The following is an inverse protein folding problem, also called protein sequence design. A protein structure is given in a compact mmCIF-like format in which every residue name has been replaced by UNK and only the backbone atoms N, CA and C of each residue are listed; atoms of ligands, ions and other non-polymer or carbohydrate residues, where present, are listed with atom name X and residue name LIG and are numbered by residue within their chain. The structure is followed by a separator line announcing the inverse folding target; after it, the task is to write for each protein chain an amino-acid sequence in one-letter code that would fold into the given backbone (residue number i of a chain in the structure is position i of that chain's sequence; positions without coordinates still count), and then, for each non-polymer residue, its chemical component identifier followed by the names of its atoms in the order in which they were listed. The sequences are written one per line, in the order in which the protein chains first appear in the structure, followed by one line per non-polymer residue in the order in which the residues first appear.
data_IF_191003944757
#
_entry.id   IF_191003944757
#
_cell.length_a   1.000
_cell.length_b   1.000
_cell.length_c   1.000
_cell.angle_alpha   90.00
_cell.angle_beta   90.00
_cell.angle_gamma   90.00
#
_symmetry.space_group_name_H-M   'P 1'
#
loop_
_entity.id
_entity.type
_entity.pdbx_description
1 polymer ?
#
# COMPACT_ATOMS: atom_id res chain seq x y z
N UNK A 1 -7.39 2.78 -26.81
CA UNK A 1 -6.28 2.29 -25.74
C UNK A 1 -6.94 3.17 -24.75
N UNK A 2 -7.67 3.02 -23.56
CA UNK A 2 -8.37 3.88 -22.71
C UNK A 2 -6.82 4.48 -22.06
N UNK A 3 -5.99 5.38 -22.51
CA UNK A 3 -5.02 5.90 -21.61
C UNK A 3 -5.71 6.65 -20.45
N UNK A 4 -5.31 5.75 -19.22
CA UNK A 4 -6.00 6.55 -18.13
C UNK A 4 -4.83 8.07 -17.95
N UNK A 5 -5.27 9.15 -17.86
CA UNK A 5 -4.39 10.36 -17.62
C UNK A 5 -3.81 9.95 -16.71
N UNK A 6 -2.47 10.56 -16.43
CA UNK A 6 -1.66 9.65 -15.30
C UNK A 6 -1.86 10.68 -14.41
N UNK A 7 -2.75 12.20 -14.38
CA UNK A 7 -3.21 13.14 -13.49
C UNK A 7 -4.06 12.51 -12.36
N UNK A 8 -5.22 11.60 -13.88
CA UNK A 8 -6.21 11.01 -12.64
C UNK A 8 -5.54 9.69 -11.75
N UNK A 9 -4.87 9.43 -11.99
CA UNK A 9 -4.75 8.31 -11.33
C UNK A 9 -3.90 8.82 -10.12
N UNK A 10 -2.74 9.39 -10.49
CA UNK A 10 -2.15 9.71 -9.66
C UNK A 10 -2.28 11.16 -8.30
N UNK A 11 -3.41 11.83 -8.78
CA UNK A 11 -4.52 12.72 -8.30
C UNK A 11 -5.56 11.93 -6.96
N UNK A 12 -6.23 11.04 -7.67
CA UNK A 12 -6.81 10.16 -6.90
C UNK A 12 -6.14 9.00 -5.62
N UNK A 13 -5.26 8.64 -6.09
CA UNK A 13 -4.00 8.22 -4.85
C UNK A 13 -3.54 9.00 -3.64
N UNK A 14 -3.52 10.70 -4.38
CA UNK A 14 -3.04 11.60 -3.66
C UNK A 14 -4.17 11.94 -2.59
N UNK A 15 -5.57 12.15 -3.15
CA UNK A 15 -6.35 12.27 -2.54
C UNK A 15 -6.58 11.06 -1.21
N UNK A 16 -6.46 9.46 -1.63
CA UNK A 16 -7.03 8.44 -0.88
C UNK A 16 -5.38 8.96 0.06
N UNK A 17 -4.43 9.27 0.02
CA UNK A 17 -3.21 9.41 0.82
C UNK A 17 -3.55 10.42 2.17
N UNK A 18 -4.40 12.02 1.63
CA UNK A 18 -4.68 12.81 2.33
C UNK A 18 -6.05 12.31 3.25
N UNK A 19 -6.75 11.98 2.61
CA UNK A 19 -7.79 11.19 3.51
C UNK A 19 -7.34 10.32 4.88
N UNK A 20 -6.33 8.96 4.35
CA UNK A 20 -5.95 8.11 5.40
C UNK A 20 -5.07 8.96 6.31
N UNK A 21 -4.24 10.10 6.01
CA UNK A 21 -3.54 10.54 6.88
C UNK A 21 -4.52 11.58 7.84
N UNK A 22 -5.61 12.47 7.15
CA UNK A 22 -6.73 13.12 8.03
C UNK A 22 -7.56 12.59 9.25
N UNK A 23 -7.99 11.38 8.33
CA UNK A 23 -8.68 10.19 9.41
C UNK A 23 -8.02 9.74 10.57
N UNK A 24 -6.88 9.01 9.96
CA UNK A 24 -5.83 8.05 11.39
C UNK A 24 -4.81 9.28 12.14
N UNK A 25 -5.52 10.51 11.93
CA UNK A 25 -5.00 11.99 12.59
C UNK A 25 -3.06 11.76 12.85
N UNK A 26 -2.47 11.14 11.56
CA UNK A 26 -1.30 10.92 11.37
C UNK A 26 -0.15 12.20 12.25
N UNK A 27 0.61 12.30 12.99
CA UNK A 27 2.12 13.07 13.16
C UNK A 27 2.25 13.45 11.61
N UNK A 28 3.02 14.72 11.13
CA UNK A 28 3.02 14.70 9.77
C UNK A 28 4.68 14.00 9.20
N UNK A 29 5.76 13.55 10.66
CA UNK A 29 6.72 13.17 10.40
C UNK A 29 6.59 11.37 10.29
N UNK A 30 5.15 10.60 10.32
CA UNK A 30 5.08 9.55 10.39
C UNK A 30 4.09 9.56 9.07
N UNK A 31 3.51 10.52 8.34
CA UNK A 31 3.22 10.41 6.93
C UNK A 31 4.18 10.51 6.27
N UNK A 32 5.12 11.79 6.39
CA UNK A 32 5.91 11.16 6.01
C UNK A 32 6.93 10.11 5.80
N UNK A 33 7.13 9.72 6.74
CA UNK A 33 7.87 8.04 6.57
C UNK A 33 7.07 7.07 6.03
N UNK A 34 5.74 7.24 6.06
CA UNK A 34 4.26 6.57 5.07
C UNK A 34 5.14 6.80 3.85
N UNK A 35 4.85 8.02 3.06
CA UNK A 35 5.44 8.54 2.18
C UNK A 35 6.65 7.10 1.42
N UNK A 36 7.72 8.16 2.05
CA UNK A 36 8.78 6.71 1.87
C UNK A 36 8.18 5.70 1.35
N UNK A 37 8.18 5.19 2.23
CA UNK A 37 7.85 3.38 2.17
C UNK A 37 7.29 3.40 0.90
N UNK A 38 6.91 3.89 0.14
CA UNK A 38 6.21 3.99 -0.88
C UNK A 38 7.10 4.03 -2.16
N UNK A 39 8.38 4.00 -1.70
CA UNK A 39 9.45 3.75 -2.96
C UNK A 39 9.56 2.57 -2.94
N UNK A 40 9.79 1.59 -1.90
CA UNK A 40 9.70 0.37 -1.43
C UNK A 40 9.09 -0.57 -1.95
N UNK A 41 7.07 0.43 -1.92
CA UNK A 41 6.43 -0.71 -2.10
C UNK A 41 6.48 -0.63 -3.82
N UNK A 42 6.91 0.57 -4.35
CA UNK A 42 7.32 0.63 -6.06
C UNK A 42 7.69 -0.42 -6.31
N UNK A 43 9.16 -1.04 -5.79
CA UNK A 43 9.90 -1.51 -6.02
C UNK A 43 9.60 -3.06 -6.41
N UNK A 44 8.89 -3.37 -5.07
CA UNK A 44 8.73 -4.82 -5.04
C UNK A 44 7.42 -5.02 -5.76
N UNK A 45 6.20 -3.95 -5.99
CA UNK A 45 5.46 -4.38 -6.99
C UNK A 45 5.86 -4.83 -8.69
N UNK A 46 7.19 -3.94 -9.18
CA UNK A 46 7.41 -3.94 -10.31
C UNK A 46 8.34 -5.31 -10.23
N UNK A 47 9.10 -6.08 -9.24
CA UNK A 47 9.80 -6.88 -8.83
C UNK A 47 8.55 -8.25 -8.90
N UNK A 48 7.63 -8.40 -8.08
CA UNK A 48 6.80 -9.22 -8.71
C UNK A 48 5.85 -9.26 -10.15
N UNK A 49 5.25 -8.29 -10.19
CA UNK A 49 4.81 -8.16 -12.08
C UNK A 49 5.63 -9.11 -13.03
N UNK A 50 6.89 -8.33 -12.83
CA UNK A 50 8.28 -9.20 -13.70
C UNK A 50 8.06 -10.81 -13.28
N UNK A 51 8.39 -11.09 -11.87
CA UNK A 51 8.17 -12.82 -11.37
C UNK A 51 6.81 -13.38 -11.90
N UNK A 52 5.29 -12.68 -12.07
CA UNK A 52 4.27 -13.18 -12.61
C UNK A 52 4.12 -13.01 -13.76
N UNK A 53 4.65 -12.38 -14.55
CA UNK A 53 4.58 -12.41 -16.08
C UNK A 53 5.19 -13.38 -16.56
N UNK A 54 6.56 -13.59 -16.09
CA UNK A 54 7.46 -14.29 -16.11
C UNK A 54 7.04 -16.22 -15.88
N UNK A 55 6.06 -16.34 -15.34
CA UNK A 55 5.52 -17.25 -14.41
C UNK A 55 3.82 -17.44 -15.02
N UNK A 56 3.83 -17.04 -16.28
CA UNK A 56 2.45 -16.83 -16.68
C UNK A 56 1.15 -16.24 -15.91
N UNK A 57 1.37 -15.92 -14.63
CA UNK A 57 0.37 -16.02 -13.27
C UNK A 57 -0.39 -14.04 -13.66
N UNK A 58 -0.04 -13.68 -14.59
CA UNK A 58 -0.61 -12.23 -14.84
C UNK A 58 -0.28 -11.39 -15.93
N UNK A 59 -0.39 -10.64 -16.25
CA UNK A 59 -0.02 -9.55 -17.64
C UNK A 59 -0.74 -8.53 -17.82
N UNK A 60 0.00 -7.73 -18.29
CA UNK A 60 -0.54 -6.55 -18.90
C UNK A 60 -0.75 -6.21 -20.19
N UNK A 61 -2.24 -6.46 -21.00
CA UNK A 61 -2.88 -6.43 -22.26
C UNK A 61 -2.35 -4.98 -22.79
N UNK A 62 -2.32 -3.99 -21.80
CA UNK A 62 -2.11 -2.93 -22.44
C UNK A 62 -0.75 -2.09 -22.88
N UNK A 63 0.25 -3.22 -22.22
CA UNK A 63 1.68 -2.46 -22.60
C UNK A 63 2.41 -4.08 -23.60
N UNK A 64 1.69 -4.72 -24.11
CA UNK A 64 2.25 -5.75 -24.90
C UNK A 64 2.99 -6.53 -24.21
N UNK A 65 4.15 -7.27 -24.89
CA UNK A 65 4.83 -8.17 -24.16
C UNK A 65 6.14 -7.46 -22.98
N UNK A 66 5.34 -6.36 -22.16
CA UNK A 66 6.44 -5.81 -21.10
C UNK A 66 5.78 -6.38 -20.07
N UNK A 67 7.10 -7.00 -18.91
CA UNK A 67 6.64 -7.91 -18.15
C UNK A 67 6.20 -7.13 -16.77
N UNK A 68 5.60 -5.37 -16.74
CA UNK A 68 5.38 -4.48 -15.85
C UNK A 68 4.09 -3.61 -16.40
N UNK A 69 3.36 -3.35 -15.86
CA UNK A 69 2.56 -2.15 -15.76
C UNK A 69 2.94 -1.01 -16.32
N UNK A 70 2.13 0.36 -16.81
CA UNK A 70 2.63 1.69 -16.99
C UNK A 70 3.44 2.37 -15.47
N UNK A 71 4.44 3.07 -16.11
CA UNK A 71 4.82 3.19 -14.13
C UNK A 71 4.62 4.76 -13.71
N UNK A 72 3.15 5.20 -13.74
CA UNK A 72 2.92 6.21 -13.17
C UNK A 72 1.25 5.01 -12.36
N UNK A 73 1.46 3.73 -12.75
CA UNK A 73 0.32 3.09 -11.96
C UNK A 73 1.12 2.74 -10.87
N UNK A 74 2.47 2.50 -10.77
CA UNK A 74 3.49 1.74 -9.16
C UNK A 74 3.38 3.41 -8.32
N UNK A 75 4.12 4.28 -9.52
CA UNK A 75 3.48 5.65 -8.38
C UNK A 75 2.21 5.99 -7.53
N UNK A 76 1.07 5.63 -8.43
CA UNK A 76 -0.28 6.41 -7.66
C UNK A 76 -0.15 5.14 -6.87
N UNK A 77 0.04 3.53 -6.64
CA UNK A 77 -0.03 2.57 -5.66
C UNK A 77 0.46 2.93 -4.54
N UNK A 78 1.88 3.45 -5.33
CA UNK A 78 2.96 3.88 -4.07
C UNK A 78 2.39 4.68 -3.08
N UNK A 79 1.93 5.74 -3.35
CA UNK A 79 0.98 7.37 -3.07
C UNK A 79 -0.17 6.10 -1.76
N UNK A 80 -0.89 5.78 -3.03
CA UNK A 80 -2.27 5.04 -2.27
C UNK A 80 -1.80 4.04 -1.43
N UNK A 81 -1.10 3.25 -1.49
CA UNK A 81 -0.92 2.23 -0.41
C UNK A 81 -0.30 2.74 0.76
N UNK A 82 0.66 3.47 0.72
CA UNK A 82 1.34 4.41 1.64
C UNK A 82 0.44 5.32 2.41
N UNK A 83 -0.52 5.54 1.99
CA UNK A 83 -1.72 6.17 2.77
C UNK A 83 -2.38 5.14 3.66
N UNK A 84 -2.60 4.03 3.18
CA UNK A 84 -3.36 2.87 3.59
C UNK A 84 -2.66 2.42 4.62
N UNK A 85 -1.38 2.51 4.71
CA UNK A 85 -0.59 2.08 6.26
C UNK A 85 -0.51 2.64 7.23
N UNK A 86 -1.03 4.53 7.06
CA UNK A 86 -1.67 5.02 8.37
C UNK A 86 -2.38 4.39 9.14
N UNK A 87 -2.97 3.52 8.31
CA UNK A 87 -4.85 3.28 9.31
C UNK A 87 -3.76 1.56 9.86
N UNK A 88 -2.94 0.90 9.19
CA UNK A 88 -2.08 -0.45 9.61
C UNK A 88 -1.48 0.29 10.99
N UNK A 89 -0.76 1.65 10.78
CA UNK A 89 -0.20 1.92 12.17
C UNK A 89 -1.58 2.75 13.32
N UNK A 90 -2.31 3.16 12.55
CA UNK A 90 -3.69 3.25 13.73
C UNK A 90 -3.73 2.20 14.16
N UNK A 91 -4.22 1.18 13.51
CA UNK A 91 -4.76 -0.43 14.14
C UNK A 91 -3.76 -0.49 15.04
N UNK A 92 -2.14 -0.75 14.78
CA UNK A 92 -1.60 -1.37 15.61
C UNK A 92 -1.56 -0.42 16.73
N UNK A 93 -1.65 0.60 17.09
CA UNK A 93 -1.39 1.63 18.28
C UNK A 93 -2.89 1.39 19.21
N UNK A 94 -4.02 1.08 18.22
CA UNK A 94 -5.25 0.66 18.84
C UNK A 94 -5.30 -0.78 19.70
N UNK A 95 -4.69 -2.08 18.70
CA UNK A 95 -5.27 -3.19 18.74
C UNK A 95 -3.73 -4.06 19.24
N UNK A 96 -2.91 -3.28 18.99
CA UNK A 96 -1.17 -3.68 18.87
C UNK A 96 -0.50 -4.88 17.55
N UNK A 97 -0.06 -5.70 17.96
CA UNK A 97 0.19 -6.50 16.84
C UNK A 97 -1.08 -7.21 16.32
N UNK A 98 -2.28 -7.65 16.22
CA UNK A 98 -3.27 -7.82 16.32
C UNK A 98 -4.23 -7.22 15.24
N UNK A 99 -3.96 -5.88 15.46
CA UNK A 99 -4.41 -4.79 14.77
C UNK A 99 -3.81 -5.02 13.27
N UNK A 100 -2.49 -5.03 13.08
CA UNK A 100 -1.22 -4.75 12.13
C UNK A 100 -2.02 -6.40 11.61
N UNK A 101 -1.73 -7.73 11.97
CA UNK A 101 -2.67 -8.62 11.61
C UNK A 101 -3.47 -8.60 10.42
N UNK A 102 -5.01 -8.47 11.37
CA UNK A 102 -6.52 -8.43 10.75
C UNK A 102 -5.97 -7.15 9.73
N UNK A 103 -5.35 -5.79 9.80
CA UNK A 103 -5.13 -4.98 8.33
C UNK A 103 -4.44 -5.16 7.45
N UNK A 104 -2.82 -6.19 7.89
CA UNK A 104 -2.31 -6.13 6.26
C UNK A 104 -3.47 -7.95 5.60
N UNK A 105 -4.08 -8.89 6.59
CA UNK A 105 -5.07 -9.73 5.18
C UNK A 105 -6.01 -8.65 4.80
N UNK A 106 -6.85 -7.80 5.74
CA UNK A 106 -7.98 -7.27 4.84
C UNK A 106 -7.51 -6.34 3.96
N UNK A 107 -6.07 -5.84 3.82
CA UNK A 107 -5.82 -4.96 2.80
C UNK A 107 -5.32 -6.05 1.63
N UNK A 108 -4.51 -6.99 1.68
CA UNK A 108 -4.45 -8.46 0.88
C UNK A 108 -5.79 -8.21 0.12
N UNK A 109 -6.53 -8.86 1.14
CA UNK A 109 -7.84 -9.41 0.32
C UNK A 109 -8.38 -8.14 -0.65
N UNK A 110 -8.61 -6.71 0.01
CA UNK A 110 -9.22 -5.97 -0.70
C UNK A 110 -8.20 -5.39 -2.26
N UNK A 111 -7.32 -5.66 -1.89
CA UNK A 111 -6.11 -5.46 -2.70
C UNK A 111 -6.09 -6.60 -4.36
N UNK A 112 -6.51 -7.87 -3.70
CA UNK A 112 -6.82 -8.79 -4.79
C UNK A 112 -8.02 -8.90 -5.14
N UNK A 113 -9.20 -8.44 -4.52
CA UNK A 113 -10.33 -8.38 -5.23
C UNK A 113 -10.44 -7.41 -5.93
N UNK A 114 -9.72 -6.02 -5.40
CA UNK A 114 -9.64 -4.81 -6.43
C UNK A 114 -9.17 -4.87 -8.06
N UNK A 115 -8.24 -6.57 -7.79
CA UNK A 115 -7.42 -6.71 -9.19
C UNK A 115 -7.92 -7.80 -10.03
N UNK A 116 -8.82 -8.42 -9.44
CA UNK A 116 -9.67 -9.35 -9.83
C UNK A 116 -10.82 -8.44 -10.76
N UNK A 117 -11.31 -7.61 -10.01
CA UNK A 117 -12.78 -6.55 -10.48
C UNK A 117 -12.13 -6.07 -11.58
N UNK A 118 -10.82 -5.16 -11.64
CA UNK A 118 -9.84 -4.42 -12.65
C UNK A 118 -9.96 -5.60 -13.61
N UNK A 119 -9.92 -6.88 -13.89
CA UNK A 119 -9.39 -7.70 -14.73
C UNK A 119 -10.57 -8.30 -15.19
N UNK A 120 -11.90 -8.01 -14.94
CA UNK A 120 -12.73 -8.74 -15.45
C UNK A 120 -13.39 -6.46 -16.15
N UNK A 121 -13.35 -6.21 -15.64
CA UNK A 121 -14.47 -4.38 -15.65
C UNK A 121 -13.31 -3.39 -16.99
N UNK A 122 -12.46 -3.52 -16.44
CA UNK A 122 -11.34 -2.61 -17.10
C UNK A 122 -10.47 -3.25 -18.37
N UNK A 123 -10.66 -3.54 -19.38
CA UNK A 123 -9.93 -3.64 -20.22
C UNK A 123 -8.32 -3.58 -20.70
N UNK A 124 -7.39 -4.08 -20.50
CA UNK A 124 -5.93 -3.88 -20.59
C UNK A 124 -5.57 -3.60 -19.11
N UNK A 125 -6.06 -3.64 -18.27
CA UNK A 125 -5.14 -3.32 -16.94
C UNK A 125 -4.93 -4.19 -16.07
N UNK A 126 -5.24 -5.66 -16.21
CA UNK A 126 -4.79 -6.45 -15.73
C UNK A 126 -5.35 -7.71 -16.51
N UNK A 127 -4.56 -8.82 -16.55
CA UNK A 127 -5.42 -10.21 -17.15
C UNK A 127 -4.25 -11.64 -16.29
N UNK A 128 -5.17 -12.37 -15.35
CA UNK A 128 -4.79 -13.52 -14.55
C UNK A 128 -4.28 -14.80 -15.46
N UNK A 129 -3.74 -15.32 -15.41
CA UNK A 129 -3.46 -16.71 -15.83
C UNK A 129 -4.50 -17.67 -15.50
N UNK A 130 -4.53 -19.01 -16.25
CA UNK A 130 -5.36 -19.94 -15.72
C UNK A 130 -4.98 -20.39 -13.93
N UNK A 131 -6.24 -20.68 -13.22
CA UNK A 131 -6.38 -21.73 -11.58
C UNK A 131 -5.76 -20.66 -10.72
N UNK A 132 -6.02 -21.02 -9.56
CA UNK A 132 -5.71 -20.60 -8.49
C UNK A 132 -4.67 -19.48 -7.67
N UNK A 133 -3.48 -20.12 -8.56
CA UNK A 133 -2.12 -19.83 -8.11
C UNK A 133 -1.67 -18.12 -8.37
N UNK A 134 -2.49 -17.99 -9.19
CA UNK A 134 -2.57 -16.33 -9.45
C UNK A 134 -2.99 -15.48 -8.55
N UNK A 135 -4.14 -15.73 -8.33
CA UNK A 135 -5.19 -15.30 -7.17
C UNK A 135 -4.29 -15.29 -5.59
N UNK A 136 -3.90 -16.55 -5.34
CA UNK A 136 -2.59 -17.15 -4.08
C UNK A 136 -1.05 -15.66 -4.51
N UNK A 137 -0.92 -15.80 -5.50
CA UNK A 137 0.20 -15.02 -5.29
C UNK A 137 0.37 -13.07 -5.74
N UNK A 138 -1.12 -13.01 -5.91
CA UNK A 138 -1.40 -11.46 -5.95
C UNK A 138 -1.73 -10.93 -4.52
N UNK A 139 -2.69 -12.02 -3.76
CA UNK A 139 -2.63 -11.42 -2.50
C UNK A 139 -1.19 -11.67 -1.62
N UNK A 140 -0.72 -12.79 -1.86
CA UNK A 140 0.57 -12.01 -1.31
C UNK A 140 1.64 -11.18 -2.00
N UNK A 141 1.84 -10.58 -3.16
CA UNK A 141 1.99 -9.57 -3.20
C UNK A 141 1.81 -8.40 -2.31
N UNK A 142 0.46 -8.09 -2.44
CA UNK A 142 -0.45 -7.18 -1.76
C UNK A 142 0.12 -7.03 0.13
N UNK A 143 0.05 -8.19 0.47
CA UNK A 143 0.21 -8.64 1.55
C UNK A 143 1.53 -8.31 1.95
N UNK A 144 2.53 -8.50 1.33
CA UNK A 144 4.06 -8.31 1.11
C UNK A 144 4.67 -6.80 1.24
N UNK A 145 3.96 -6.16 -0.20
CA UNK A 145 3.60 -4.84 -0.08
C UNK A 145 3.64 -4.17 1.47
N UNK A 146 1.99 -3.99 1.75
CA UNK A 146 1.85 -3.83 3.00
C UNK A 146 2.72 -3.96 4.01
N UNK A 147 3.11 -5.39 4.54
CA UNK A 147 3.98 -5.64 5.46
C UNK A 147 5.21 -4.70 5.55
N UNK A 148 6.07 -4.58 4.12
CA UNK A 148 7.24 -3.55 3.86
C UNK A 148 6.80 -2.09 4.18
N UNK A 149 5.91 -2.22 3.87
CA UNK A 149 5.37 -0.74 4.11
C UNK A 149 5.44 -0.07 5.42
N UNK A 150 4.54 -1.22 6.39
CA UNK A 150 4.67 -1.18 8.00
C UNK A 150 6.11 -1.17 8.55
N UNK A 151 7.48 -2.15 8.02
CA UNK A 151 8.50 -2.31 8.61
C UNK A 151 9.21 -1.37 8.12
N UNK A 152 9.33 -0.21 6.78
CA UNK A 152 10.08 0.65 6.58
C UNK A 152 9.49 2.22 7.69
N UNK A 153 8.30 1.84 7.55
CA UNK A 153 7.83 3.04 8.50
C UNK A 153 8.32 3.01 9.98
N UNK A 154 8.69 1.35 10.41
CA UNK A 154 8.95 1.37 12.33
C UNK A 154 10.39 1.28 11.93
N UNK A 155 11.06 1.24 10.81
CA UNK A 155 12.74 1.66 10.76
C UNK A 155 12.74 3.34 10.93
N UNK A 156 12.06 3.93 10.04
CA UNK A 156 12.37 5.47 10.09
C UNK A 156 11.79 6.39 11.10
N UNK A 157 10.56 5.86 12.48
CA UNK A 157 10.06 6.62 12.79
C UNK A 157 10.18 5.63 14.31
N UNK A 158 10.57 4.47 14.38
CA UNK A 158 10.34 3.49 15.61
C UNK A 158 8.84 3.23 15.59
N UNK A 159 8.62 2.28 17.13
CA UNK A 159 7.87 1.50 16.91
C UNK A 159 6.30 2.27 17.17
N UNK A 160 5.22 1.89 16.49
CA UNK A 160 4.10 2.96 16.18
C UNK A 160 3.69 3.67 17.96
N UNK A 161 3.74 2.91 18.92
CA UNK A 161 3.09 3.74 20.74
C UNK A 161 4.02 4.85 20.65
N UNK A 162 5.40 5.11 19.90
CA UNK A 162 6.25 6.32 20.19
C UNK A 162 5.61 7.49 20.02
N UNK A 163 4.73 7.39 18.98
CA UNK A 163 3.78 8.53 18.56
C UNK A 163 2.54 9.12 19.89
N UNK A 164 2.91 8.77 21.17
CA UNK A 164 2.03 9.02 21.54
C UNK A 164 2.37 10.57 22.40
N UNK A 165 1.63 11.40 23.07
CA UNK A 165 1.76 12.50 23.27
C UNK A 165 2.54 12.25 24.52
N UNK A 166 3.50 13.17 24.59
CA UNK A 166 4.06 12.56 26.22
C UNK A 166 3.20 12.91 26.85
N UNK A 167 3.36 12.22 28.28
CA UNK A 167 2.25 12.56 29.67
C UNK A 167 2.98 14.47 30.24
N UNK A 168 1.98 15.30 30.47
CA UNK A 168 2.40 16.61 30.56
C UNK A 168 2.85 16.61 31.96
N UNK A 169 4.47 15.92 32.78
CA UNK A 169 5.00 16.45 33.94
C UNK A 169 4.20 17.97 34.14
N UNK A 170 3.22 17.55 34.86
CA UNK A 170 2.80 18.56 36.58
C UNK A 170 4.15 19.10 37.06
N UNK A 171 4.34 19.90 36.63
CA UNK A 171 5.68 20.82 37.57
C UNK A 171 5.10 21.46 38.85
N UNK A 172 4.68 20.26 40.20
CA UNK A 172 4.10 20.80 41.07
C UNK A 172 5.26 21.85 42.13
N UNK A 173 5.38 22.98 41.29
CA UNK A 173 5.57 24.74 42.10
C UNK A 173 5.78 23.93 43.80
N UNK A 174 6.27 23.44 44.26
CA UNK A 174 6.48 23.00 45.69
C UNK A 174 6.97 25.02 45.88
N UNK A 175 6.38 25.71 46.51
CA UNK A 175 6.46 26.84 46.98
C UNK A 175 6.95 27.08 48.47
#
# INVERSE_FOLDING_TARGET
MADYPAVLVIGSSCLVFLACAYFTRAPGRRALAALVSGIAIAGLNIAADIVAHNMGWWHYPAVGDRSYGPLHWYVAAAVAVSGLTLIGWRAHRRFGPIGTVVFLVGLAGYGTTRDWLASQVVSGVIAFGPGPVPWIADYLTWFTCAALALLVQAGLRGHPRRDAPRPRLNRHHSG
#
